data_IF_294028993597
#
_entry.id   IF_294028993597
#
_cell.length_a   1.000
_cell.length_b   1.000
_cell.length_c   1.000
_cell.angle_alpha   90.00
_cell.angle_beta   90.00
_cell.angle_gamma   90.00
#
_symmetry.space_group_name_H-M   'P 1'
#
loop_
_entity.id
_entity.type
_entity.pdbx_description
1 polymer ?
#
# COMPACT_ATOMS: atom_id res chain seq x y z
N UNK A 1 -13.50 1.27 -5.73
CA UNK A 1 -13.39 0.68 -6.68
C UNK A 1 -11.90 0.39 -7.48
N UNK A 2 -11.86 -0.98 -7.94
CA UNK A 2 -10.32 -1.03 -8.61
C UNK A 2 -10.01 -0.34 -9.29
N UNK A 3 -8.62 0.30 -9.33
CA UNK A 3 -8.18 0.90 -10.08
C UNK A 3 -8.26 0.28 -11.75
N UNK A 4 -8.34 -1.02 -11.77
CA UNK A 4 -8.99 -1.16 -13.47
C UNK A 4 -10.40 -0.94 -13.83
N UNK A 5 -11.25 -0.51 -12.72
CA UNK A 5 -12.46 -0.21 -12.88
C UNK A 5 -12.42 1.24 -13.30
N UNK A 6 -12.01 1.58 -12.47
CA UNK A 6 -11.58 3.80 -12.87
C UNK A 6 -11.05 3.86 -14.18
N UNK A 7 -10.04 2.79 -14.77
CA UNK A 7 -9.49 2.96 -16.34
C UNK A 7 -10.56 2.78 -17.46
N UNK A 8 -11.58 2.23 -17.13
CA UNK A 8 -12.51 1.36 -17.82
C UNK A 8 -13.40 2.88 -17.62
N UNK A 9 -13.85 3.27 -17.18
CA UNK A 9 -14.72 4.38 -16.80
C UNK A 9 -14.15 5.85 -17.25
N UNK A 10 -13.05 6.16 -17.05
CA UNK A 10 -12.40 7.04 -17.71
C UNK A 10 -12.34 7.00 -18.68
N UNK A 11 -11.81 5.91 -20.03
CA UNK A 11 -11.67 6.23 -21.10
C UNK A 11 -12.71 5.91 -21.94
N UNK A 12 -13.91 5.37 -21.27
CA UNK A 12 -15.47 5.26 -21.89
C UNK A 12 -16.34 6.21 -22.17
N UNK A 13 -15.25 7.93 -21.43
CA UNK A 13 -16.16 8.73 -21.70
C UNK A 13 -17.62 9.02 -20.53
N UNK A 14 -17.69 8.19 -19.25
CA UNK A 14 -18.43 7.76 -18.64
C UNK A 14 -18.67 9.14 -17.60
N UNK A 15 -17.35 9.63 -17.41
CA UNK A 15 -17.62 10.87 -15.98
C UNK A 15 -17.61 11.81 -16.41
N UNK A 16 -17.96 12.49 -15.58
CA UNK A 16 -17.89 14.23 -15.59
C UNK A 16 -16.70 14.69 -14.98
N UNK A 17 -15.73 15.76 -15.18
CA UNK A 17 -14.99 16.40 -14.73
C UNK A 17 -15.38 17.11 -13.58
N UNK A 18 -14.10 16.51 -12.46
CA UNK A 18 -14.84 17.11 -11.53
C UNK A 18 -15.08 18.50 -11.31
N UNK A 19 -13.30 19.66 -11.89
CA UNK A 19 -13.90 20.88 -11.89
C UNK A 19 -15.04 21.76 -12.25
N UNK A 20 -15.51 20.51 -13.27
CA UNK A 20 -17.07 21.37 -13.57
C UNK A 20 -18.24 21.77 -12.28
N UNK A 21 -17.74 20.71 -11.09
CA UNK A 21 -18.94 21.11 -10.04
C UNK A 21 -18.76 22.00 -9.19
N UNK A 22 -19.72 22.64 -9.22
CA UNK A 22 -19.97 24.02 -8.00
C UNK A 22 -19.21 23.37 -6.82
N UNK A 23 -18.92 23.74 -6.11
CA UNK A 23 -17.97 23.68 -4.49
C UNK A 23 -17.29 22.62 -4.22
N UNK A 24 -16.46 22.01 -5.50
CA UNK A 24 -15.62 21.13 -5.45
C UNK A 24 -14.17 21.73 -5.27
N UNK A 25 -13.66 22.10 -4.15
CA UNK A 25 -12.07 22.90 -3.70
C UNK A 25 -11.43 21.43 -3.44
N UNK A 26 -10.55 21.04 -4.03
CA UNK A 26 -9.73 20.20 -4.15
C UNK A 26 -9.12 20.41 -2.97
N UNK A 27 -8.34 21.88 -2.15
CA UNK A 27 -7.37 21.72 -1.40
C UNK A 27 -7.96 22.03 -0.18
N UNK A 28 -9.19 21.89 0.22
CA UNK A 28 -10.14 21.98 1.17
C UNK A 28 -9.35 21.46 2.55
N UNK A 29 -8.85 20.12 2.02
CA UNK A 29 -8.45 19.17 3.18
C UNK A 29 -8.85 17.66 3.42
N UNK A 30 -10.47 17.63 2.86
CA UNK A 30 -11.38 16.52 2.74
C UNK A 30 -11.61 15.97 1.61
N UNK A 31 -10.63 16.63 0.75
CA UNK A 31 -9.64 15.31 -0.61
C UNK A 31 -8.86 15.25 -0.27
N UNK A 32 -8.10 14.02 -0.27
CA UNK A 32 -6.56 13.56 -1.08
C UNK A 32 -5.87 14.46 -1.71
N UNK A 33 -5.76 15.28 -1.83
CA UNK A 33 -4.71 16.04 -3.17
C UNK A 33 -3.62 15.61 -3.71
N UNK A 34 -2.96 14.56 -3.34
CA UNK A 34 -2.02 13.47 -3.81
C UNK A 34 -2.68 12.80 -4.61
N UNK A 35 -3.72 12.31 -4.14
CA UNK A 35 -4.66 11.53 -5.13
C UNK A 35 -5.50 12.30 -6.46
N UNK A 36 -5.46 13.48 -5.99
CA UNK A 36 -6.31 14.09 -7.30
C UNK A 36 -5.49 14.33 -8.16
N UNK A 37 -3.90 14.72 -7.88
CA UNK A 37 -2.77 15.23 -8.41
C UNK A 37 -2.63 13.75 -9.45
N UNK A 38 -1.97 12.83 -8.65
CA UNK A 38 -1.98 11.45 -9.34
C UNK A 38 -2.94 10.93 -10.58
N UNK A 39 -4.11 11.34 -9.77
CA UNK A 39 -5.36 10.83 -10.79
C UNK A 39 -6.14 11.71 -12.20
N UNK A 40 -5.04 12.95 -12.25
CA UNK A 40 -5.13 14.14 -13.37
C UNK A 40 -4.27 12.88 -14.37
N UNK A 41 -4.64 13.21 -15.43
CA UNK A 41 -4.60 12.75 -16.87
C UNK A 41 -5.09 13.85 -17.84
N UNK A 42 -3.73 14.22 -18.73
CA UNK A 42 -3.64 14.90 -19.55
C UNK A 42 -4.71 16.41 -18.95
N UNK A 43 -3.99 17.22 -17.62
CA UNK A 43 -4.60 18.22 -17.80
C UNK A 43 -6.54 18.20 -16.77
N UNK A 44 -7.00 16.63 -16.96
CA UNK A 44 -7.93 16.80 -16.69
C UNK A 44 -8.64 15.60 -15.04
N UNK A 45 -9.36 16.03 -14.65
CA UNK A 45 -9.61 15.64 -13.05
C UNK A 45 -11.07 14.81 -12.69
N UNK A 46 -11.08 13.30 -12.94
CA UNK A 46 -12.13 12.67 -13.04
C UNK A 46 -12.47 11.70 -11.91
N UNK A 47 -11.74 11.90 -10.71
CA UNK A 47 -11.43 10.76 -9.70
C UNK A 47 -11.09 11.62 -8.80
N UNK A 48 -11.06 11.44 -7.20
CA UNK A 48 -10.41 11.71 -6.29
C UNK A 48 -10.81 10.63 -5.13
N UNK A 49 -9.71 10.39 -4.25
CA UNK A 49 -10.06 9.91 -3.06
C UNK A 49 -10.43 11.36 -1.95
N UNK A 50 -12.10 10.38 -1.09
CA UNK A 50 -12.46 12.03 -0.87
C UNK A 50 -12.64 10.62 0.47
N UNK A 51 -12.92 12.24 1.54
CA UNK A 51 -13.27 11.79 2.89
C UNK A 51 -14.83 11.25 3.25
N UNK A 52 -15.77 11.39 2.20
CA UNK A 52 -16.65 10.57 2.29
C UNK A 52 -16.39 9.34 2.92
N UNK A 53 -15.86 8.30 2.65
CA UNK A 53 -15.39 7.29 3.26
C UNK A 53 -13.71 7.11 3.75
N UNK A 54 -13.41 6.68 4.86
CA UNK A 54 -11.84 6.38 5.65
C UNK A 54 -11.39 4.92 5.15
N UNK A 55 -12.04 4.12 4.26
CA UNK A 55 -11.46 3.13 4.18
C UNK A 55 -9.96 2.96 2.99
N UNK A 56 -9.47 4.13 2.64
CA UNK A 56 -8.50 4.85 2.21
C UNK A 56 -6.83 4.38 3.52
N UNK A 57 -7.46 5.32 4.11
CA UNK A 57 -6.84 5.01 5.44
C UNK A 57 -6.54 3.95 6.25
N UNK A 58 -7.48 2.64 5.76
CA UNK A 58 -7.28 1.33 6.06
C UNK A 58 -6.78 1.09 5.57
N UNK A 59 -6.28 1.37 3.84
CA UNK A 59 -5.74 0.41 2.63
C UNK A 59 -4.21 1.31 2.83
N UNK A 60 -3.59 2.14 4.06
CA UNK A 60 -2.04 2.25 3.96
C UNK A 60 -0.88 1.32 4.83
N UNK A 61 -0.33 0.74 3.82
CA UNK A 61 0.82 -0.39 4.45
C UNK A 61 1.52 0.33 5.78
N UNK A 62 1.55 -0.57 6.40
CA UNK A 62 2.09 -0.58 7.92
C UNK A 62 2.87 -1.80 8.25
N UNK A 63 3.68 -1.77 9.23
CA UNK A 63 3.96 -3.08 10.21
C UNK A 63 3.76 -3.04 11.52
N UNK A 64 3.76 -4.34 12.11
CA UNK A 64 3.38 -4.64 12.96
C UNK A 64 4.65 -5.65 13.92
N UNK A 65 4.90 -5.32 15.00
CA UNK A 65 6.20 -5.69 15.72
C UNK A 65 5.39 -6.64 16.74
N UNK A 66 5.73 -8.00 17.48
CA UNK A 66 6.00 -8.71 18.47
C UNK A 66 6.35 -8.04 19.41
N UNK A 67 6.31 -7.65 20.74
CA UNK A 67 7.67 -7.13 21.76
C UNK A 67 7.63 -8.11 22.43
N UNK A 68 7.40 -9.16 22.46
CA UNK A 68 7.62 -10.17 23.31
C UNK A 68 8.65 -11.38 22.44
N UNK A 69 8.37 -11.29 22.14
CA UNK A 69 9.43 -12.17 20.69
C UNK A 69 10.85 -11.13 21.08
N UNK A 70 10.53 -9.71 20.39
CA UNK A 70 12.02 -9.04 20.57
C UNK A 70 12.53 -8.95 21.73
N UNK A 71 11.89 -8.95 23.09
CA UNK A 71 12.58 -8.94 24.19
C UNK A 71 13.09 -10.31 24.64
N UNK A 72 12.55 -11.64 24.26
CA UNK A 72 12.63 -12.95 24.10
C UNK A 72 14.75 -13.27 23.31
N UNK A 73 14.89 -12.61 21.87
CA UNK A 73 15.51 -12.74 21.57
C UNK A 73 16.65 -11.02 21.76
N UNK A 74 16.20 -10.63 22.52
CA UNK A 74 17.44 -9.36 23.14
C UNK A 74 17.64 -8.32 21.69
N UNK A 75 16.46 -8.08 20.71
CA UNK A 75 16.47 -7.32 19.86
C UNK A 75 16.62 -5.96 20.22
N UNK A 76 16.60 -4.56 19.68
CA UNK A 76 16.29 -2.83 20.02
C UNK A 76 14.97 -2.60 19.77
N UNK A 77 14.78 -1.96 20.66
CA UNK A 77 13.31 -1.52 20.66
C UNK A 77 13.00 -1.06 18.94
N UNK A 78 11.99 -1.15 18.39
CA UNK A 78 11.90 -1.12 16.62
C UNK A 78 11.11 0.72 16.88
N UNK A 79 10.65 1.47 17.90
CA UNK A 79 10.42 2.73 17.70
C UNK A 79 11.54 3.68 17.98
N UNK A 80 12.60 3.52 18.60
CA UNK A 80 13.92 3.87 18.47
C UNK A 80 14.59 3.63 17.46
N UNK A 81 14.87 2.49 16.75
CA UNK A 81 15.30 2.14 15.71
C UNK A 81 14.35 2.83 14.61
N UNK A 82 12.99 3.17 14.53
CA UNK A 82 12.39 3.82 13.57
C UNK A 82 12.90 5.42 13.71
N UNK A 83 12.61 6.15 14.75
CA UNK A 83 13.15 7.07 15.45
C UNK A 83 14.66 7.90 14.84
N UNK A 84 15.24 6.89 15.05
CA UNK A 84 16.98 7.19 14.73
C UNK A 84 17.05 7.17 12.86
N UNK A 85 15.38 6.76 12.48
CA UNK A 85 15.98 6.56 11.16
C UNK A 85 16.85 4.69 10.04
N UNK A 86 16.77 4.09 11.17
CA UNK A 86 17.59 2.87 10.86
C UNK A 86 16.57 1.71 10.34
N UNK A 87 15.44 2.00 10.71
CA UNK A 87 14.35 0.87 10.04
C UNK A 87 14.48 0.78 8.79
N UNK A 88 15.10 -0.12 7.93
CA UNK A 88 15.49 -0.44 6.77
C UNK A 88 14.76 -1.61 6.24
N UNK A 89 14.81 -2.31 5.22
CA UNK A 89 14.38 -3.76 4.85
C UNK A 89 15.48 -4.29 5.05
N UNK A 90 16.87 -4.11 4.95
CA UNK A 90 17.82 -4.69 5.74
C UNK A 90 17.78 -5.23 6.76
N UNK A 91 17.63 -4.16 7.66
CA UNK A 91 17.46 -4.12 9.21
C UNK A 91 16.21 -5.56 9.82
N UNK A 92 15.00 -5.16 8.79
CA UNK A 92 13.60 -5.81 8.70
C UNK A 92 14.50 -7.23 8.60
N UNK A 93 15.11 -7.47 7.83
CA UNK A 93 15.51 -9.26 7.33
C UNK A 93 16.49 -9.31 8.27
N UNK A 94 17.69 -8.55 8.77
CA UNK A 94 18.69 -9.00 10.14
C UNK A 94 18.15 -9.62 10.94
N UNK A 95 16.73 -8.90 11.46
CA UNK A 95 16.15 -8.96 13.25
C UNK A 95 15.17 -10.39 12.49
N UNK A 96 14.58 -10.07 11.66
CA UNK A 96 14.09 -11.53 11.38
C UNK A 96 14.48 -12.73 10.89
N UNK A 97 16.34 -12.60 10.71
CA UNK A 97 16.90 -14.07 10.45
C UNK A 97 17.25 -14.61 11.92
N UNK A 98 17.42 -13.49 12.79
CA UNK A 98 17.36 -14.40 14.10
C UNK A 98 16.36 -14.57 14.82
N UNK A 99 14.95 -14.44 14.99
CA UNK A 99 14.64 -15.21 15.32
C UNK A 99 13.47 -16.45 14.37
N UNK A 100 14.01 -16.47 12.88
CA UNK A 100 13.72 -17.30 12.69
C UNK A 100 13.85 -18.88 12.71
N UNK A 101 13.04 -19.76 12.79
CA UNK A 101 13.73 -21.23 13.17
C UNK A 101 12.68 -22.00 12.69
N UNK A 102 12.96 -23.08 12.26
CA UNK A 102 12.26 -24.72 11.85
C UNK A 102 12.15 -24.80 13.70
N UNK A 103 10.61 -25.13 14.14
CA UNK A 103 10.86 -25.18 15.83
C UNK A 103 10.28 -26.88 15.87
N UNK A 104 9.75 -27.52 14.78
CA UNK A 104 10.17 -28.98 14.98
C UNK A 104 10.55 -29.76 14.98
N UNK A 105 11.63 -29.24 13.90
CA UNK A 105 12.79 -30.06 13.42
C UNK A 105 12.89 -30.92 12.73
N UNK A 106 11.74 -30.88 11.46
CA UNK A 106 11.31 -31.51 10.72
C UNK A 106 11.69 -31.48 9.26
N UNK A 107 12.75 -30.47 9.20
CA UNK A 107 13.31 -29.39 7.54
C UNK A 107 12.08 -29.10 7.11
N UNK A 108 10.86 -28.63 7.37
CA UNK A 108 10.19 -28.12 6.56
C UNK A 108 9.51 -26.85 7.20
N UNK A 109 9.37 -25.36 6.53
CA UNK A 109 9.14 -24.72 6.92
C UNK A 109 7.70 -24.40 6.47
N UNK A 110 6.70 -24.41 7.55
CA UNK A 110 5.18 -24.65 7.65
C UNK A 110 4.45 -23.56 8.24
N UNK A 111 3.45 -22.91 8.23
CA UNK A 111 2.61 -22.04 9.43
C UNK A 111 2.84 -22.31 10.68
N UNK A 112 3.59 -23.68 11.24
CA UNK A 112 3.50 -23.89 12.68
C UNK A 112 4.98 -23.46 12.94
N UNK A 113 5.95 -22.92 12.08
CA UNK A 113 7.28 -22.56 12.69
C UNK A 113 7.01 -21.10 12.84
N UNK A 114 8.57 -20.90 13.33
CA UNK A 114 8.91 -19.33 13.79
C UNK A 114 9.62 -18.42 12.85
N UNK A 115 8.80 -17.45 12.00
CA UNK A 115 9.23 -16.66 10.80
C UNK A 115 9.88 -14.97 11.28
N UNK A 116 10.43 -14.48 10.78
CA UNK A 116 10.80 -13.25 11.01
C UNK A 116 9.71 -12.78 10.68
N UNK A 117 9.18 -12.25 9.37
CA UNK A 117 8.16 -11.83 9.05
C UNK A 117 6.68 -12.71 8.02
N UNK A 118 5.84 -12.16 8.27
CA UNK A 118 4.69 -12.42 7.69
C UNK A 118 3.96 -11.60 6.70
N UNK A 119 3.54 -11.74 5.37
CA UNK A 119 3.08 -10.31 4.48
C UNK A 119 2.02 -11.30 3.37
N UNK A 120 1.30 -10.75 3.16
CA UNK A 120 0.01 -10.70 1.78
C UNK A 120 0.63 -10.82 0.28
N UNK A 121 -0.06 -10.95 -0.68
CA UNK A 121 0.78 -11.14 -1.91
C UNK A 121 0.89 -9.31 -2.37
N UNK A 122 -0.03 -8.75 -1.82
CA UNK A 122 0.07 -6.95 -2.42
C UNK A 122 1.23 -6.31 -1.59
N UNK A 123 1.69 -7.03 -0.78
CA UNK A 123 2.90 -6.34 0.52
C UNK A 123 4.11 -6.46 -1.05
N UNK A 124 4.27 -7.04 -1.79
CA UNK A 124 5.46 -6.51 -2.53
C UNK A 124 5.19 -5.27 -3.37
N UNK A 125 4.03 -5.07 -3.55
CA UNK A 125 3.50 -3.67 -4.10
C UNK A 125 4.38 -2.91 -3.36
N UNK A 126 3.79 -2.42 -2.00
CA UNK A 126 4.03 -1.77 -1.01
C UNK A 126 5.40 -1.66 -0.87
N UNK A 127 6.12 -3.12 -1.00
CA UNK A 127 7.56 -3.07 -0.42
C UNK A 127 8.33 -1.74 -1.89
N UNK A 128 7.80 -2.16 -3.07
CA UNK A 128 8.08 -1.41 -3.90
C UNK A 128 8.04 0.01 -3.84
N UNK A 129 7.30 0.58 -3.84
CA UNK A 129 6.31 1.81 -3.47
C UNK A 129 7.45 2.25 -2.25
N UNK A 130 7.27 1.81 -1.01
CA UNK A 130 7.81 2.12 0.20
C UNK A 130 9.64 2.19 0.04
N UNK A 131 10.15 1.69 -0.89
CA UNK A 131 11.82 1.74 -1.19
C UNK A 131 11.89 2.74 -2.44
N UNK A 132 10.79 3.48 -2.58
CA UNK A 132 10.57 4.90 -3.74
C UNK A 132 11.01 4.81 -5.00
N UNK A 133 10.55 3.22 -5.80
CA UNK A 133 10.05 2.78 -6.55
C UNK A 133 8.62 3.03 -7.25
N UNK A 134 8.54 3.55 -8.06
CA UNK A 134 7.16 3.65 -9.00
C UNK A 134 7.17 2.95 -10.20
N UNK A 135 6.03 2.20 -10.41
CA UNK A 135 5.90 1.69 -11.85
C UNK A 135 5.97 3.19 -12.87
N UNK A 136 5.05 4.48 -12.68
CA UNK A 136 5.02 5.52 -13.22
C UNK A 136 4.68 6.39 -12.82
N UNK A 137 4.98 7.66 -12.85
CA UNK A 137 4.48 9.08 -12.67
C UNK A 137 3.99 10.20 -13.78
N UNK A 138 3.48 10.81 -12.91
CA UNK A 138 3.24 12.23 -13.78
C UNK A 138 4.55 13.42 -13.86
N UNK A 139 4.75 13.30 -14.94
CA UNK A 139 5.92 14.34 -15.25
C UNK A 139 5.57 16.02 -15.04
N UNK A 140 6.11 17.07 -14.40
CA UNK A 140 5.81 18.55 -14.28
C UNK A 140 5.06 19.25 -15.93
N UNK A 141 4.83 18.43 -16.75
CA UNK A 141 4.48 18.71 -17.92
C UNK A 141 3.09 18.44 -18.53
N UNK A 142 2.70 17.09 -17.39
CA UNK A 142 1.29 16.14 -17.52
C UNK A 142 1.52 15.07 -18.35
N UNK A 143 2.80 15.09 -18.85
CA UNK A 143 3.16 13.68 -19.48
C UNK A 143 3.53 12.28 -18.17
N UNK A 144 2.65 11.08 -18.61
CA UNK A 144 2.91 10.02 -17.87
C UNK A 144 4.17 9.41 -18.53
N UNK A 145 5.17 9.20 -17.15
CA UNK A 145 6.95 8.27 -17.71
C UNK A 145 7.09 7.30 -16.63
N UNK A 146 7.31 6.17 -17.60
CA UNK A 146 7.72 5.04 -17.13
C UNK A 146 9.34 4.99 -15.99
N UNK A 147 8.67 4.24 -15.04
CA UNK A 147 10.03 4.33 -14.22
C UNK A 147 10.53 2.79 -13.47
N UNK A 148 9.53 2.01 -13.86
CA UNK A 148 9.91 0.68 -13.40
C UNK A 148 10.95 -0.08 -13.87
N UNK A 149 11.59 0.16 -15.23
CA UNK A 149 12.78 -0.70 -15.73
C UNK A 149 13.99 0.44 -16.03
N UNK A 150 14.26 1.31 -14.81
CA UNK A 150 15.45 1.52 -14.86
C UNK A 150 16.49 0.78 -13.61
N UNK A 151 17.80 1.07 -14.02
CA UNK A 151 18.62 0.30 -12.96
C UNK A 151 18.43 0.54 -11.90
N UNK A 152 18.21 1.88 -11.26
CA UNK A 152 17.47 1.68 -9.69
C UNK A 152 16.52 0.65 -9.39
N UNK A 153 15.58 0.85 -9.95
CA UNK A 153 14.52 0.06 -10.06
C UNK A 153 14.58 -1.41 -10.25
N UNK A 154 14.81 -1.72 -10.85
CA UNK A 154 15.22 -3.42 -11.13
C UNK A 154 16.31 -3.71 -10.41
N UNK A 155 17.19 -3.22 -9.66
CA UNK A 155 18.25 -3.37 -8.27
C UNK A 155 17.61 -3.64 -7.14
N UNK A 156 16.51 -2.61 -7.23
CA UNK A 156 15.53 -2.77 -5.89
C UNK A 156 14.70 -3.41 -6.09
N UNK A 157 13.99 -4.13 -7.08
CA UNK A 157 13.23 -5.37 -6.87
C UNK A 157 13.49 -6.45 -7.22
N UNK A 158 15.02 -6.50 -7.68
CA UNK A 158 15.88 -8.16 -7.19
C UNK A 158 16.22 -8.14 -5.26
N UNK A 159 16.40 -6.66 -5.03
CA UNK A 159 16.86 -6.97 -3.39
C UNK A 159 15.87 -7.37 -2.57
N UNK A 160 14.81 -6.71 -2.98
CA UNK A 160 13.39 -7.19 -2.59
C UNK A 160 13.32 -8.73 -2.30
N UNK A 161 13.42 -9.25 -3.76
CA UNK A 161 12.94 -10.68 -4.48
C UNK A 161 13.62 -11.60 -3.16
N UNK A 162 14.93 -11.01 -3.36
CA UNK A 162 16.30 -12.22 -2.66
C UNK A 162 16.03 -12.20 -1.27
N UNK A 163 15.39 -11.60 -0.61
CA UNK A 163 14.93 -11.18 1.10
C UNK A 163 13.42 -12.07 1.10
N UNK A 164 12.11 -11.73 0.12
CA UNK A 164 11.04 -11.93 0.11
C UNK A 164 11.26 -13.67 -0.09
N UNK A 165 12.00 -14.33 -0.84
CA UNK A 165 12.02 -15.55 -1.57
C UNK A 165 13.14 -16.25 -0.53
N UNK A 166 13.69 -15.55 0.75
CA UNK A 166 14.26 -16.55 1.67
C UNK A 166 12.90 -17.00 2.08
N UNK A 167 12.52 -18.24 2.17
CA UNK A 167 11.12 -18.87 2.44
C UNK A 167 11.21 -19.24 4.02
N UNK A 168 12.58 -19.30 4.46
CA UNK A 168 12.66 -20.19 6.15
C UNK A 168 12.28 -18.46 7.07
N UNK A 169 12.95 -17.21 6.54
CA UNK A 169 12.77 -16.32 7.39
C UNK A 169 11.51 -15.59 7.10
N UNK A 170 10.83 -15.77 5.69
CA UNK A 170 9.49 -15.11 5.03
C UNK A 170 8.49 -15.94 5.25
N UNK A 171 7.45 -15.49 5.67
CA UNK A 171 6.04 -16.40 5.10
C UNK A 171 5.18 -15.81 4.06
N UNK A 172 4.81 -15.82 3.00
CA UNK A 172 3.63 -15.30 1.98
C UNK A 172 2.36 -16.24 2.52
N UNK A 173 1.62 -15.53 2.84
CA UNK A 173 0.64 -16.34 3.79
C UNK A 173 -0.64 -16.60 2.58
N UNK A 174 -0.64 -15.55 1.61
CA UNK A 174 -1.87 -15.66 0.11
C UNK A 174 -0.96 -17.08 -0.36
N UNK A 175 0.18 -17.38 -0.51
CA UNK A 175 0.68 -18.78 -1.40
C UNK A 175 0.84 -19.87 -0.64
N UNK A 176 1.40 -19.74 1.15
CA UNK A 176 1.45 -21.32 1.28
C UNK A 176 1.00 -21.44 3.11
N UNK A 177 -0.01 -21.13 2.76
CA UNK A 177 -1.53 -21.47 3.62
C UNK A 177 -1.90 -22.27 3.41
N UNK A 178 -2.08 -23.78 4.00
CA UNK A 178 -2.46 -24.78 3.38
C UNK A 178 -4.49 -24.86 2.83
N UNK A 179 -4.64 -23.49 3.41
CA UNK A 179 -6.33 -23.51 3.05
C UNK A 179 -6.20 -23.07 1.89
N UNK A 180 -7.19 -23.11 1.03
CA UNK A 180 -6.80 -22.27 -0.53
C UNK A 180 -8.14 -21.47 -0.25
N UNK A 181 -8.88 -21.15 0.78
CA UNK A 181 -10.02 -20.19 0.73
C UNK A 181 -9.07 -19.26 1.85
N UNK A 182 -8.39 -18.63 2.02
CA UNK A 182 -7.81 -17.59 2.71
C UNK A 182 -8.84 -16.57 3.19
N UNK A 183 -8.68 -17.02 4.81
CA UNK A 183 -9.67 -15.98 5.62
C UNK A 183 -8.67 -15.10 6.51
N UNK A 184 -9.54 -14.09 6.85
CA UNK A 184 -8.96 -12.85 7.33
C UNK A 184 -8.13 -13.42 8.71
N UNK A 185 -8.88 -14.51 9.14
CA UNK A 185 -8.14 -15.47 10.03
C UNK A 185 -7.16 -16.29 10.17
N UNK A 186 -6.66 -16.46 8.50
CA UNK A 186 -5.36 -17.12 8.40
C UNK A 186 -4.36 -16.14 8.16
N UNK A 187 -4.69 -15.00 7.63
CA UNK A 187 -3.68 -13.43 7.03
C UNK A 187 -3.24 -13.18 8.73
N UNK A 188 -3.73 -13.57 9.35
CA UNK A 188 -3.57 -12.49 10.81
C UNK A 188 -2.96 -13.44 11.57
N UNK A 189 -3.48 -14.85 11.53
CA UNK A 189 -3.14 -16.00 12.56
C UNK A 189 -1.79 -16.14 12.85
N UNK A 190 -0.71 -16.39 12.19
CA UNK A 190 0.54 -16.92 12.55
C UNK A 190 1.32 -15.64 13.41
N UNK A 191 0.74 -14.12 13.09
CA UNK A 191 1.12 -13.08 13.97
C UNK A 191 0.82 -12.76 15.53
N UNK A 192 -1.16 -13.15 15.63
CA UNK A 192 -1.31 -13.61 16.91
C UNK A 192 -1.35 -14.52 17.76
N UNK A 193 -1.23 -15.65 17.16
CA UNK A 193 -0.68 -16.70 17.71
C UNK A 193 0.97 -16.96 17.95
N UNK A 194 1.60 -15.59 17.64
CA UNK A 194 3.19 -15.11 18.45
C UNK A 194 4.17 -16.39 17.28
N UNK A 195 3.90 -16.86 16.80
CA UNK A 195 4.88 -17.30 15.60
C UNK A 195 5.60 -16.86 14.61
N UNK A 196 5.21 -14.89 14.47
CA UNK A 196 6.20 -14.05 13.91
C UNK A 196 6.58 -12.71 14.51
N UNK A 197 7.68 -12.57 14.49
CA UNK A 197 8.15 -10.85 15.10
C UNK A 197 7.35 -10.15 14.13
N UNK A 198 7.31 -9.75 13.08
CA UNK A 198 6.68 -8.79 12.24
C UNK A 198 5.76 -9.32 11.19
N UNK A 199 4.51 -8.89 11.05
CA UNK A 199 3.45 -8.79 10.12
C UNK A 199 3.20 -7.42 9.31
N UNK A 200 3.71 -7.92 8.31
CA UNK A 200 3.71 -6.77 7.05
C UNK A 200 2.08 -6.34 5.99
N UNK A 201 1.81 -5.66 6.80
CA UNK A 201 0.16 -5.27 6.42
C UNK A 201 -0.77 -4.25 6.14
N UNK A 202 -1.90 -3.78 5.94
CA UNK A 202 -2.06 -2.89 6.39
C UNK A 202 -2.96 -2.29 7.41
N UNK A 203 -3.26 -0.88 7.65
CA UNK A 203 -3.83 -0.58 8.90
C UNK A 203 -5.28 -1.50 8.92
N UNK A 204 -5.76 -1.99 8.37
CA UNK A 204 -7.18 -2.31 8.23
C UNK A 204 -6.65 -3.86 9.13
N UNK A 205 -6.13 -4.02 9.25
CA UNK A 205 -5.46 -5.42 10.28
C UNK A 205 -5.39 -5.28 12.01
N UNK A 206 -5.11 -3.56 12.28
CA UNK A 206 -5.20 -3.36 13.75
C UNK A 206 -6.04 -3.94 14.39
N UNK A 207 -7.22 -3.60 14.19
CA UNK A 207 -8.39 -4.23 15.12
C UNK A 207 -8.42 -5.86 14.90
N UNK A 208 -7.87 -6.16 14.07
CA UNK A 208 -7.87 -7.91 13.83
C UNK A 208 -7.01 -8.38 15.17
N UNK A 209 -5.35 -7.57 15.45
CA UNK A 209 -4.61 -7.79 15.85
C UNK A 209 -5.18 -7.97 17.36
N UNK A 210 -6.19 -7.47 18.01
CA UNK A 210 -6.75 -7.05 19.10
C UNK A 210 -6.68 -7.97 20.07
N UNK A 211 -7.04 -9.52 19.92
CA UNK A 211 -7.28 -10.78 20.35
C UNK A 211 -5.54 -11.37 20.77
N UNK A 212 -4.53 -10.69 20.12
CA UNK A 212 -2.78 -11.36 20.02
C UNK A 212 -2.80 -11.15 21.45
N UNK A 213 -2.48 -12.64 22.15
CA UNK A 213 -1.99 -12.52 23.39
C UNK A 213 -0.97 -11.62 23.94
N UNK A 214 0.22 -12.00 23.02
CA UNK A 214 1.28 -10.99 23.16
C UNK A 214 1.29 -9.74 22.83
N UNK A 215 2.10 -9.17 23.86
CA UNK A 215 2.06 -7.25 23.24
C UNK A 215 2.65 -7.05 21.93
N UNK A 216 2.47 -5.62 21.05
CA UNK A 216 2.82 -5.63 20.19
C UNK A 216 2.63 -4.06 19.68
N UNK A 217 3.58 -3.70 18.97
CA UNK A 217 3.53 -2.21 18.37
C UNK A 217 3.39 -2.33 17.19
N UNK A 218 2.96 -0.93 16.42
CA UNK A 218 2.93 -0.69 14.82
C UNK A 218 4.14 0.49 14.87
N UNK A 219 4.74 0.21 13.41
CA UNK A 219 5.43 1.11 13.14
C UNK A 219 5.46 0.95 11.22
N UNK A 220 6.09 2.39 10.81
CA UNK A 220 5.71 2.22 9.31
C UNK A 220 6.37 1.38 8.84
N UNK A 221 6.32 1.34 7.49
CA UNK A 221 6.99 0.60 6.20
C UNK A 221 8.41 0.76 6.09
N UNK A 222 9.41 -0.15 6.47
CA UNK A 222 10.71 0.15 5.94
C UNK A 222 11.21 0.99 5.16
N UNK A 223 11.97 1.89 5.59
CA UNK A 223 12.70 3.13 4.41
C UNK A 223 13.69 1.17 3.43
N UNK A 224 13.91 1.66 1.99
CA UNK A 224 14.85 1.02 1.16
C UNK A 224 16.25 0.92 1.98
N UNK A 225 16.49 2.19 2.75
CA UNK A 225 18.48 2.15 3.37
C UNK A 225 18.28 3.54 4.27
N UNK A 226 19.31 3.59 4.61
CA UNK A 226 19.67 5.34 6.04
C UNK A 226 19.26 6.07 5.02
N UNK A 227 19.50 5.95 3.73
CA UNK A 227 19.82 7.24 2.63
C UNK A 227 18.89 7.91 2.44
N UNK A 228 17.38 7.19 2.24
CA UNK A 228 16.10 7.30 2.20
C UNK A 228 15.59 8.26 3.53
N UNK A 229 14.88 9.59 2.93
CA UNK A 229 15.03 11.07 4.39
C UNK A 229 13.51 9.99 4.56
N UNK A 230 12.56 10.27 3.82
CA UNK A 230 11.26 9.28 4.39
C UNK A 230 10.63 8.05 4.43
N UNK A 231 9.91 7.71 5.78
CA UNK A 231 9.29 6.73 5.44
C UNK A 231 7.97 6.45 4.73
N UNK A 232 7.90 5.80 3.45
CA UNK A 232 7.26 6.44 2.64
C UNK A 232 5.69 4.73 3.35
N UNK A 233 5.20 5.53 3.41
CA UNK A 233 3.91 4.46 3.74
C UNK A 233 2.79 4.39 2.40
N UNK A 234 3.13 3.30 1.49
CA UNK A 234 2.22 3.60 0.60
C UNK A 234 0.44 3.25 0.40
N UNK A 235 0.22 3.31 -0.38
CA UNK A 235 -1.41 2.73 -0.66
C UNK A 235 -1.84 2.03 -1.44
N UNK A 236 -2.31 0.66 -0.89
CA UNK A 236 -2.82 -0.43 -1.45
C UNK A 236 -3.35 0.10 -2.84
N UNK A 237 -3.11 -0.39 -4.10
CA UNK A 237 -3.51 -0.21 -5.43
C UNK A 237 -4.60 -0.47 -6.02
N UNK A 238 -4.74 -1.54 -5.53
CA UNK A 238 -5.92 -2.53 -5.84
C UNK A 238 -7.42 -2.07 -5.63
N UNK A 239 -7.73 -2.42 -4.28
CA UNK A 239 -8.68 -1.57 -3.62
C UNK A 239 -8.37 -0.24 -2.96
N UNK A 240 -8.84 0.84 -4.17
CA UNK A 240 -9.18 1.98 -3.80
C UNK A 240 -10.26 3.19 -3.79
N UNK A 241 -10.54 3.54 -2.88
CA UNK A 241 -11.86 4.34 -2.98
C UNK A 241 -12.55 5.55 -3.25
N UNK A 242 -11.66 5.67 -5.14
CA UNK A 242 -12.18 6.39 -5.75
C UNK A 242 -13.40 7.25 -6.00
N UNK A 243 -13.72 8.06 -6.06
CA UNK A 243 -14.57 9.20 -5.62
C UNK A 243 -14.88 9.45 -7.50
N UNK A 244 -16.12 9.36 -8.28
CA UNK A 244 -16.10 10.00 -9.44
C UNK A 244 -17.65 10.22 -9.72
N UNK A 245 -17.75 10.90 -10.35
CA UNK A 245 -18.84 11.34 -10.76
C UNK A 245 -20.02 10.74 -12.31
N UNK A 246 -20.60 10.42 -12.57
CA UNK A 246 -21.17 9.96 -14.01
C UNK A 246 -21.48 10.85 -14.97
N UNK A 247 -21.57 11.05 -16.03
CA UNK A 247 -21.23 12.15 -17.12
C UNK A 247 -22.91 12.29 -17.49
N UNK A 248 -23.51 11.61 -17.10
CA UNK A 248 -25.48 11.56 -16.99
C UNK A 248 -26.02 12.43 -16.20
N UNK A 249 -25.12 12.73 -14.96
CA UNK A 249 -25.62 13.28 -13.88
C UNK A 249 -25.92 15.16 -14.61
N UNK A 250 -27.35 15.57 -14.49
CA UNK A 250 -28.21 16.73 -14.42
C UNK A 250 -27.93 17.79 -13.72
N UNK A 251 -27.68 17.59 -12.28
CA UNK A 251 -27.84 18.21 -11.34
C UNK A 251 -26.29 18.04 -10.41
N UNK A 252 -25.25 19.13 -11.12
CA UNK A 252 -23.92 18.90 -10.88
C UNK A 252 -24.02 19.84 -9.28
N UNK A 253 -24.94 21.18 -9.30
CA UNK A 253 -24.75 21.82 -8.45
C UNK A 253 -25.12 21.05 -6.79
N UNK A 254 -26.59 20.22 -6.79
CA UNK A 254 -26.71 19.29 -5.79
C UNK A 254 -25.91 18.24 -5.67
N UNK A 255 -25.31 17.74 -6.32
CA UNK A 255 -24.44 16.68 -6.44
C UNK A 255 -22.90 17.42 -5.81
N UNK A 256 -22.19 18.73 -6.14
CA UNK A 256 -20.94 19.09 -5.74
C UNK A 256 -21.51 19.52 -4.22
N UNK A 257 -22.77 20.27 -3.22
CA UNK A 257 -23.10 20.86 -2.43
C UNK A 257 -23.16 19.43 -1.66
N UNK A 258 -23.58 18.07 -1.83
CA UNK A 258 -23.87 16.93 -1.09
C UNK A 258 -22.24 16.15 -1.01
N UNK A 259 -21.35 16.40 -2.36
CA UNK A 259 -20.49 15.94 -1.90
C UNK A 259 -19.86 16.31 -1.10
N UNK A 260 -19.44 17.76 -1.06
CA UNK A 260 -18.48 18.68 -0.27
C UNK A 260 -18.88 18.54 1.19
N UNK A 261 -20.65 18.46 1.55
CA UNK A 261 -20.77 18.46 2.62
C UNK A 261 -20.32 16.90 3.15
N UNK A 262 -20.60 15.78 2.57
CA UNK A 262 -20.14 14.35 3.36
C UNK A 262 -18.98 13.89 3.10
N UNK A 263 -18.16 15.05 2.12
CA UNK A 263 -16.56 14.69 2.65
C UNK A 263 -16.59 15.80 3.86
N UNK A 264 -16.48 16.76 4.20
CA UNK A 264 -16.26 17.60 5.29
C UNK A 264 -16.61 16.84 6.63
N UNK A 265 -17.48 16.50 6.77
CA UNK A 265 -18.74 15.33 7.93
C UNK A 265 -17.55 14.04 7.86
N UNK A 266 -16.76 13.42 6.88
CA UNK A 266 -15.97 12.31 6.92
C UNK A 266 -14.98 12.72 7.56
N UNK A 267 -14.27 13.76 7.25
CA UNK A 267 -12.87 14.73 7.58
C UNK A 267 -12.98 15.61 9.37
N UNK A 268 -14.13 15.56 9.64
CA UNK A 268 -14.50 16.78 10.49
C UNK A 268 -15.34 15.37 11.78
N UNK A 269 -15.59 14.60 11.74
CA UNK A 269 -16.45 13.50 12.25
C UNK A 269 -15.76 11.77 11.96
N UNK A 270 -15.79 11.59 10.45
CA UNK A 270 -15.65 9.86 10.78
C UNK A 270 -14.08 9.69 10.89
N UNK A 271 -13.07 10.62 10.16
CA UNK A 271 -11.56 10.48 10.31
C UNK A 271 -10.94 10.70 11.97
N UNK A 272 -11.52 11.73 12.50
CA UNK A 272 -11.75 11.56 14.29
C UNK A 272 -11.79 10.70 15.06
N UNK A 273 -13.30 9.76 14.37
CA UNK A 273 -13.91 8.43 14.95
C UNK A 273 -12.77 7.26 14.46
N UNK A 274 -11.98 7.38 13.36
CA UNK A 274 -11.44 6.46 12.80
C UNK A 274 -10.22 6.32 13.69
N UNK A 275 -9.18 7.43 13.51
CA UNK A 275 -8.09 7.71 14.54
C UNK A 275 -7.90 7.30 16.33
N UNK A 276 -9.20 8.72 16.63
CA UNK A 276 -8.98 8.77 17.92
C UNK A 276 -9.82 7.60 19.20
N UNK A 277 -10.65 6.82 18.61
CA UNK A 277 -11.33 5.99 18.90
C UNK A 277 -11.19 4.80 18.55
N UNK A 278 -10.97 4.33 17.28
CA UNK A 278 -10.32 2.78 17.21
C UNK A 278 -8.87 2.23 16.86
N UNK A 279 -8.16 3.35 15.84
CA UNK A 279 -6.85 3.31 16.07
C UNK A 279 -5.98 3.41 17.55
N UNK A 280 -6.20 4.19 18.09
CA UNK A 280 -5.70 4.79 19.17
C UNK A 280 -6.34 4.29 20.31
N UNK A 281 -7.63 4.71 20.33
CA UNK A 281 -8.11 4.22 21.54
C UNK A 281 -8.91 2.52 21.86
N UNK A 282 -7.95 1.81 21.00
CA UNK A 282 -8.84 0.96 20.92
C UNK A 282 -7.79 -0.64 20.39
N UNK A 283 -6.94 -0.02 19.15
CA UNK A 283 -5.43 -1.05 18.64
C UNK A 283 -4.08 -0.74 18.94
N UNK A 284 -3.99 0.37 19.48
CA UNK A 284 -2.79 1.33 19.96
C UNK A 284 -2.77 0.34 21.26
N UNK A 285 -1.21 -0.19 21.69
CA UNK A 285 -1.14 -0.64 22.83
C UNK A 285 -0.12 0.33 23.64
N UNK A 286 0.18 1.38 22.96
CA UNK A 286 1.10 2.60 24.07
C UNK A 286 1.14 3.43 23.06
N UNK A 287 1.48 4.35 23.42
CA UNK A 287 1.44 6.05 22.73
C UNK A 287 2.57 6.30 21.84
N UNK A 288 3.28 4.83 21.68
CA UNK A 288 4.61 4.98 20.30
C UNK A 288 4.14 4.36 19.34
N UNK A 289 2.90 3.72 19.51
CA UNK A 289 2.53 3.80 18.41
C UNK A 289 1.50 4.73 17.90
N UNK A 290 1.22 5.12 18.62
CA UNK A 290 0.70 6.57 18.26
C UNK A 290 0.81 7.09 17.40
N UNK A 291 2.73 7.85 17.94
CA UNK A 291 3.20 8.76 17.32
C UNK A 291 3.85 7.95 16.05
N UNK A 292 4.14 6.97 15.76
CA UNK A 292 4.12 5.98 14.81
C UNK A 292 3.09 5.89 13.41
N UNK A 293 1.79 6.23 13.84
CA UNK A 293 0.64 6.39 13.01
C UNK A 293 0.88 7.32 12.64
N UNK A 294 0.54 8.70 13.04
CA UNK A 294 1.10 9.96 12.34
C UNK A 294 2.07 9.74 11.51
N UNK A 295 2.95 9.56 11.58
CA UNK A 295 4.34 9.15 10.76
C UNK A 295 3.42 8.12 9.77
N UNK A 296 3.18 7.07 9.88
CA UNK A 296 2.26 6.51 8.94
C UNK A 296 1.82 7.48 7.64
N UNK A 297 1.20 7.83 8.34
CA UNK A 297 -0.10 9.03 7.53
C UNK A 297 -0.11 10.50 6.80
N UNK A 298 1.67 10.34 7.37
CA UNK A 298 1.80 11.89 6.81
C UNK A 298 2.64 11.70 5.54
N UNK A 299 2.92 10.40 5.20
CA UNK A 299 3.62 9.97 3.61
C UNK A 299 3.00 8.64 3.18
N UNK A 300 1.62 9.20 2.51
CA UNK A 300 1.20 8.35 1.41
C UNK A 300 1.81 8.61 0.14
N UNK A 301 1.53 7.32 -0.27
CA UNK A 301 2.25 7.40 -1.99
C UNK A 301 0.57 6.69 -3.09
N UNK A 302 0.34 7.32 -3.91
CA UNK A 302 -0.01 6.72 -5.27
C UNK A 302 0.76 6.72 -6.58
N UNK A 303 0.60 5.79 -7.05
CA UNK A 303 1.47 4.93 -8.07
C UNK A 303 0.96 4.71 -9.55
N UNK A 304 0.72 5.94 -10.46
CA UNK A 304 -0.47 5.67 -11.44
C UNK A 304 0.24 4.54 -11.96
N UNK A 305 1.17 3.73 -12.32
CA UNK A 305 1.36 2.78 -12.92
C UNK A 305 1.11 1.36 -11.89
N UNK A 306 0.74 1.28 -10.74
CA UNK A 306 0.37 0.47 -9.84
C UNK A 306 -1.01 0.65 -10.04
N UNK A 307 -1.88 1.66 -10.24
CA UNK A 307 -2.91 1.64 -10.26
C UNK A 307 -4.23 1.32 -11.47
N UNK A 308 -3.41 2.06 -12.80
CA UNK A 308 -3.63 1.68 -13.81
C UNK A 308 -3.34 0.24 -14.60
N UNK A 309 -2.30 -0.42 -13.92
CA UNK A 309 -1.39 -1.40 -14.68
C UNK A 309 -1.09 -1.65 -16.15
N UNK A 310 -0.41 -0.30 -16.64
CA UNK A 310 0.23 0.19 -17.77
C UNK A 310 0.55 -1.55 -18.22
N UNK A 311 0.32 -2.12 -19.20
CA UNK A 311 0.76 -3.18 -20.08
C UNK A 311 0.72 -4.15 -19.31
N UNK A 312 0.09 -4.49 -18.10
CA UNK A 312 0.29 -5.51 -17.17
C UNK A 312 1.39 -5.35 -16.00
N UNK A 313 2.22 -4.38 -15.66
CA UNK A 313 3.37 -4.11 -15.34
C UNK A 313 3.31 -4.73 -13.81
N UNK A 314 2.04 -4.14 -12.79
CA UNK A 314 2.21 -4.32 -12.08
C UNK A 314 1.58 -6.00 -11.50
N UNK A 315 0.82 -6.16 -12.26
CA UNK A 315 0.52 -7.79 -12.46
C UNK A 315 1.43 -8.72 -12.33
N UNK A 316 2.51 -8.44 -13.65
CA UNK A 316 3.75 -9.32 -13.50
C UNK A 316 4.72 -8.93 -12.23
N UNK A 317 4.67 -7.82 -11.77
CA UNK A 317 5.53 -7.93 -10.74
C UNK A 317 4.95 -8.28 -9.51
N UNK A 318 3.72 -8.79 -9.42
CA UNK A 318 2.74 -9.57 -8.07
C UNK A 318 3.32 -10.79 -8.49
N UNK A 319 3.15 -11.35 -9.84
CA UNK A 319 3.52 -12.68 -10.20
C UNK A 319 4.45 -13.50 -9.90
N UNK A 320 5.54 -12.73 -10.17
CA UNK A 320 7.55 -12.13 -9.28
C UNK A 320 7.58 -13.26 -8.78
N UNK A 321 6.81 -12.22 -7.54
CA UNK A 321 7.26 -12.19 -6.03
C UNK A 321 6.20 -13.21 -5.92
N UNK A 322 4.93 -13.31 -6.05
CA UNK A 322 4.03 -14.52 -5.45
C UNK A 322 4.60 -16.10 -5.80
N UNK A 323 5.48 -16.26 -7.18
CA UNK A 323 5.75 -17.59 -7.32
C UNK A 323 7.07 -18.01 -7.49
N UNK A 324 8.13 -16.88 -7.16
CA UNK A 324 9.60 -16.90 -6.30
C UNK A 324 10.13 -17.11 -7.73
N UNK A 325 9.82 -16.56 -8.84
CA UNK A 325 10.66 -16.38 -10.06
C UNK A 325 11.55 -14.93 -10.84
N UNK A 326 12.84 -14.72 -10.44
CA UNK A 326 12.96 -13.72 -10.01
C UNK A 326 13.57 -12.96 -11.44
N UNK A 327 13.32 -12.81 -12.73
CA UNK A 327 13.40 -12.56 -13.64
C UNK A 327 12.97 -11.27 -13.98
N UNK A 328 13.07 -10.33 -13.80
CA UNK A 328 12.42 -8.66 -13.71
C UNK A 328 12.58 -8.35 -15.18
N UNK A 329 13.79 -8.35 -15.31
CA UNK A 329 15.00 -7.50 -16.58
C UNK A 329 14.05 -7.95 -17.75
N UNK A 330 14.42 -9.62 -17.86
CA UNK A 330 13.56 -9.93 -19.09
C UNK A 330 11.99 -10.12 -19.10
N UNK A 331 11.20 -10.12 -18.18
CA UNK A 331 9.63 -10.33 -17.83
C UNK A 331 9.55 -8.33 -18.53
N UNK A 332 9.86 -8.11 -17.65
CA UNK A 332 9.59 -6.58 -18.33
C UNK A 332 10.02 -5.57 -19.91
N UNK A 333 11.07 -6.19 -20.20
CA UNK A 333 11.62 -6.17 -22.08
C UNK A 333 9.94 -6.60 -23.08
N UNK A 334 9.82 -7.75 -22.08
CA UNK A 334 8.25 -7.67 -22.98
C UNK A 334 7.06 -7.14 -23.17
N UNK A 335 6.73 -6.36 -22.19
CA UNK A 335 5.82 -5.16 -21.54
C UNK A 335 6.05 -4.21 -22.04
N UNK A 336 7.24 -3.49 -22.91
CA UNK A 336 7.38 -2.01 -22.57
C UNK A 336 6.53 -1.15 -23.89
N UNK A 337 6.37 -2.07 -25.28
CA UNK A 337 5.72 -1.07 -26.29
C UNK A 337 3.95 -1.38 -25.74
N UNK A 338 3.57 -2.35 -25.07
CA UNK A 338 2.16 -2.03 -24.53
C UNK A 338 1.96 -1.01 -23.28
N UNK A 339 3.31 -1.32 -22.60
CA UNK A 339 3.18 -0.22 -21.28
C UNK A 339 2.84 1.88 -22.32
N UNK A 340 3.59 1.94 -23.48
CA UNK A 340 3.59 2.92 -24.06
C UNK A 340 2.85 3.09 -24.82
N UNK A 341 2.01 1.65 -25.28
CA UNK A 341 0.53 2.30 -26.22
C UNK A 341 -0.86 2.30 -25.19
N UNK A 342 -0.51 1.92 -23.91
CA UNK A 342 -1.42 1.88 -22.92
C UNK A 342 -1.29 3.09 -22.07
N UNK A 343 -0.39 4.10 -22.37
CA UNK A 343 -0.56 5.37 -22.01
C UNK A 343 -1.07 6.43 -22.76
N UNK A 344 -0.79 5.91 -24.40
CA UNK A 344 -0.72 6.97 -25.60
C UNK A 344 -2.35 6.60 -25.23
N UNK A 345 -3.52 5.31 -25.57
CA UNK A 345 -4.95 5.15 -25.66
C UNK A 345 -5.51 5.61 -24.60
N UNK A 346 -5.15 5.70 -22.85
CA UNK A 346 -5.11 6.52 -22.08
C UNK A 346 -5.90 8.22 -22.00
N UNK A 347 -4.58 9.07 -22.80
CA UNK A 347 -4.33 10.13 -23.19
C UNK A 347 -5.48 10.45 -24.11
N UNK A 348 -5.37 10.02 -25.08
CA UNK A 348 -5.93 10.21 -26.29
C UNK A 348 -7.75 9.87 -25.87
N UNK A 349 -7.95 8.46 -25.14
CA UNK A 349 -9.17 8.49 -25.01
C UNK A 349 -9.37 9.99 -23.93
N UNK A 350 -9.07 10.11 -22.99
CA UNK A 350 -9.29 11.01 -21.98
C UNK A 350 -9.42 12.71 -22.49
N UNK A 351 -8.40 13.03 -23.70
CA UNK A 351 -8.15 14.08 -24.68
C UNK A 351 -9.92 14.60 -25.17
N UNK A 352 -10.22 13.08 -26.05
CA UNK A 352 -11.29 12.81 -26.62
C UNK A 352 -12.74 12.83 -25.90
N UNK A 353 -12.59 12.48 -24.53
CA UNK A 353 -13.97 13.02 -23.31
C UNK A 353 -14.09 14.02 -23.32
N UNK A 354 -13.19 15.04 -23.20
CA UNK A 354 -12.93 15.95 -22.92
C UNK A 354 -14.41 16.98 -23.18
#
# INVERSE_FOLDING_TARGET
MRGSEYNKLLTSGSLSDLTLMPHFEPDSGYYDKASYDALSIAGSHYGVVSNITMNHNLLIFSAYFNKVMLDDFGIDNMYDTVRSGKWTIDRMYEIGKTVAADTDSDGLFTEKDRYGFTYIVDVSEGFLNASGVNIAKTSSDGSIVKTYNTETALTRMQHIFDILSDTATSFNVHKRSPDPNITNKLETGMFTDGNTLISLAGIYYAPQFRDMKDDFGIIPFPKYDETQTDYISPVFSNPLPITVIPRTNSDLESTGIILAEMSYHGYTELLPALYDTILTGKCARDDDSVEMLDMIFSKTEYDIGMLFDFGGVRTKVRTIYQELDGNFASAFASLDTKVDKNIVDLIEAVEENK
#
